data_IF_409846876243
#
_entry.id   IF_409846876243
#
_cell.length_a   1.000
_cell.length_b   1.000
_cell.length_c   1.000
_cell.angle_alpha   90.00
_cell.angle_beta   90.00
_cell.angle_gamma   90.00
#
_symmetry.space_group_name_H-M   'P 1'
#
loop_
_entity.id
_entity.type
_entity.pdbx_description
1 polymer ?
#
# COMPACT_ATOMS: atom_id res chain seq x y z
N UNK A 1 12.13 -6.63 16.85
CA UNK A 1 11.11 -5.23 16.43
C UNK A 1 11.77 -4.34 15.29
N UNK A 2 11.25 -4.72 14.18
CA UNK A 2 12.03 -3.58 13.43
C UNK A 2 11.64 -2.10 13.46
N UNK A 3 12.52 -1.15 13.79
CA UNK A 3 12.19 0.18 14.12
C UNK A 3 11.92 0.85 12.47
N UNK A 4 11.72 2.59 12.14
CA UNK A 4 11.57 2.71 10.97
C UNK A 4 12.79 2.66 10.70
N UNK A 5 13.00 2.20 9.11
CA UNK A 5 13.95 2.33 8.33
C UNK A 5 15.00 3.46 8.25
N UNK A 6 16.34 3.14 8.66
CA UNK A 6 17.08 4.80 8.70
C UNK A 6 17.94 4.85 7.25
N UNK A 7 18.47 3.94 6.75
CA UNK A 7 19.43 3.76 5.72
C UNK A 7 18.76 2.76 4.35
N UNK A 8 19.34 3.13 3.40
CA UNK A 8 19.34 2.44 2.19
C UNK A 8 19.29 0.85 2.31
N UNK A 9 20.13 0.47 3.12
CA UNK A 9 20.38 -0.80 3.47
C UNK A 9 18.52 -1.57 4.09
N UNK A 10 18.37 -0.60 5.15
CA UNK A 10 17.38 -1.18 5.93
C UNK A 10 15.94 -1.20 4.80
N UNK A 11 15.88 0.23 3.88
CA UNK A 11 14.64 0.39 2.96
C UNK A 11 14.95 -0.86 2.31
N UNK A 12 16.16 -1.44 1.73
CA UNK A 12 15.70 -2.72 0.82
C UNK A 12 15.84 -4.03 1.78
N UNK A 13 16.26 -4.07 2.83
CA UNK A 13 15.62 -5.34 3.65
C UNK A 13 14.55 -5.25 3.96
N UNK A 14 13.71 -4.15 4.50
CA UNK A 14 11.95 -4.41 4.50
C UNK A 14 11.46 -4.47 3.49
N UNK A 15 11.80 -3.95 2.35
CA UNK A 15 11.22 -4.01 0.81
C UNK A 15 11.23 -5.82 0.09
N UNK A 16 12.32 -6.63 0.80
CA UNK A 16 12.56 -8.09 0.72
C UNK A 16 11.47 -9.07 1.63
N UNK A 17 10.55 -8.35 2.78
CA UNK A 17 9.68 -9.05 3.35
C UNK A 17 8.93 -9.57 2.33
N UNK A 18 8.51 -10.95 2.56
CA UNK A 18 7.71 -11.81 1.69
C UNK A 18 6.20 -11.21 2.74
N UNK A 19 5.26 -10.73 1.55
CA UNK A 19 4.14 -10.18 2.67
C UNK A 19 3.09 -11.54 2.27
N UNK A 20 2.98 -11.92 1.09
CA UNK A 20 2.18 -13.52 0.54
C UNK A 20 3.06 -14.56 -0.61
N UNK A 21 2.87 -15.35 -1.40
CA UNK A 21 3.26 -16.00 -1.98
C UNK A 21 3.64 -15.05 -2.87
N UNK A 22 2.84 -14.40 -3.39
CA UNK A 22 3.30 -13.50 -5.07
C UNK A 22 3.93 -12.12 -4.57
N UNK A 23 3.65 -11.43 -3.33
CA UNK A 23 3.59 -9.65 -2.83
C UNK A 23 4.77 -10.04 -1.95
N UNK A 24 5.64 -8.72 -2.01
CA UNK A 24 7.00 -7.99 -1.15
C UNK A 24 6.94 -6.64 -0.47
N UNK A 25 6.89 -6.46 0.42
CA UNK A 25 6.76 -5.38 0.80
C UNK A 25 7.11 -4.07 0.17
N UNK A 26 7.77 -4.34 -0.98
CA UNK A 26 8.29 -3.22 -1.90
C UNK A 26 7.66 -2.95 -3.61
N UNK A 27 6.64 -4.07 -3.05
CA UNK A 27 5.45 -3.89 -4.15
C UNK A 27 4.41 -2.72 -3.96
N UNK A 28 4.37 -2.15 -2.89
CA UNK A 28 3.14 -1.32 -1.86
C UNK A 28 3.86 0.21 -1.98
N UNK A 29 4.84 0.79 -1.47
CA UNK A 29 5.46 1.82 -1.34
C UNK A 29 5.47 2.82 -2.39
N UNK A 30 4.93 2.42 -3.69
CA UNK A 30 4.92 3.84 -4.69
C UNK A 30 4.06 4.87 -4.81
N UNK A 31 4.32 5.98 -4.35
CA UNK A 31 3.59 7.16 -4.32
C UNK A 31 4.04 8.29 -5.08
N UNK A 32 2.68 8.62 -6.39
CA UNK A 32 3.05 9.83 -6.88
C UNK A 32 3.47 11.31 -6.17
N UNK A 33 2.33 11.17 -4.98
CA UNK A 33 2.84 12.57 -4.29
C UNK A 33 4.14 12.37 -3.28
N UNK A 34 4.38 11.26 -2.88
CA UNK A 34 5.96 11.28 -2.21
C UNK A 34 6.92 11.36 -3.65
N UNK A 35 7.22 11.00 -4.39
CA UNK A 35 7.85 10.98 -5.36
C UNK A 35 8.06 12.59 -6.40
N UNK A 36 6.86 13.05 -6.94
CA UNK A 36 6.83 14.41 -7.61
C UNK A 36 7.41 15.20 -5.90
N UNK A 37 7.31 15.49 -4.48
CA UNK A 37 7.00 16.26 -3.63
C UNK A 37 8.47 15.87 -3.06
N UNK A 38 8.94 14.54 -3.11
CA UNK A 38 10.92 14.43 -2.49
C UNK A 38 10.13 14.09 -0.92
N UNK A 39 8.55 13.71 -0.71
CA UNK A 39 8.47 12.88 0.80
C UNK A 39 8.64 11.96 1.14
N UNK A 40 9.39 11.14 1.77
CA UNK A 40 9.65 9.89 2.17
C UNK A 40 8.40 9.00 2.19
N UNK A 41 8.28 7.96 1.80
CA UNK A 41 7.16 7.18 2.07
C UNK A 41 7.54 5.67 2.93
N UNK A 42 7.74 6.14 3.79
CA UNK A 42 8.22 4.74 4.71
C UNK A 42 7.84 5.03 6.21
N UNK A 43 7.69 3.70 6.46
CA UNK A 43 6.50 3.20 7.42
C UNK A 43 7.51 3.77 8.69
N UNK A 44 6.56 3.78 9.61
CA UNK A 44 7.55 4.28 11.43
C UNK A 44 6.71 3.45 12.09
N UNK A 45 5.96 2.19 11.37
CA UNK A 45 5.93 1.34 11.91
C UNK A 45 6.00 -0.08 11.49
N UNK A 46 7.12 -0.31 11.08
CA UNK A 46 7.17 -1.45 9.89
C UNK A 46 6.25 -2.86 10.09
N UNK A 47 6.65 -3.36 11.37
CA UNK A 47 5.80 -4.46 11.86
C UNK A 47 4.08 -4.38 11.65
N UNK A 48 3.35 -3.39 12.00
CA UNK A 48 2.42 -3.00 11.86
C UNK A 48 1.88 -3.18 10.53
N UNK A 49 2.63 -2.24 9.71
CA UNK A 49 2.59 -1.84 8.33
C UNK A 49 2.45 -3.77 7.39
N UNK A 50 3.45 -4.21 8.17
CA UNK A 50 3.79 -5.68 7.56
C UNK A 50 2.45 -6.80 7.87
N UNK A 51 1.99 -6.72 9.09
CA UNK A 51 0.81 -7.64 9.68
C UNK A 51 -0.43 -7.19 8.79
N UNK A 52 -0.14 -5.88 8.17
CA UNK A 52 -1.62 -5.46 7.80
C UNK A 52 -1.88 -6.04 6.11
N UNK A 53 -0.64 -5.67 5.79
CA UNK A 53 -0.03 -5.69 4.49
C UNK A 53 -0.41 -7.55 3.91
N UNK A 54 0.16 -8.13 4.91
CA UNK A 54 0.14 -9.68 5.40
C UNK A 54 -1.66 -10.27 5.02
N UNK A 55 -2.70 -9.81 5.88
CA UNK A 55 -4.18 -9.89 5.34
C UNK A 55 -4.24 -9.25 4.34
N UNK A 56 -4.00 -8.36 3.76
CA UNK A 56 -4.38 -7.78 2.39
C UNK A 56 -3.82 -8.42 1.35
N UNK A 57 -2.80 -9.06 1.69
CA UNK A 57 -1.89 -10.25 -0.03
C UNK A 57 -2.55 -11.49 -0.02
N UNK A 58 -3.04 -12.24 1.36
CA UNK A 58 -3.24 -13.45 1.48
C UNK A 58 -4.86 -13.60 1.51
N UNK A 59 -5.35 -12.89 1.62
CA UNK A 59 -6.86 -12.62 1.88
C UNK A 59 -7.42 -12.07 0.63
N UNK A 60 -7.07 -11.28 0.09
CA UNK A 60 -7.42 -10.38 -0.83
C UNK A 60 -6.51 -10.52 -2.09
N UNK A 61 -5.52 -10.41 -2.54
CA UNK A 61 -4.53 -10.03 -3.51
C UNK A 61 -4.35 -11.34 -4.73
N UNK A 62 -3.97 -12.26 -3.66
CA UNK A 62 -3.88 -13.46 -3.95
C UNK A 62 -4.62 -14.20 -4.60
N UNK A 63 -6.48 -14.91 -3.57
CA UNK A 63 -7.15 -14.97 -4.35
C UNK A 63 -7.71 -14.43 -5.74
N UNK A 64 -7.61 -12.63 -5.79
CA UNK A 64 -7.72 -12.39 -6.77
C UNK A 64 -6.59 -12.73 -7.97
N UNK A 65 -5.52 -12.79 -7.87
CA UNK A 65 -4.20 -12.81 -8.92
C UNK A 65 -4.72 -14.19 -9.69
N UNK A 66 -5.25 -15.31 -8.54
CA UNK A 66 -5.95 -16.44 -9.00
C UNK A 66 -6.57 -16.70 -9.72
N UNK A 67 -7.47 -15.90 -9.74
CA UNK A 67 -8.91 -16.03 -10.54
C UNK A 67 -8.63 -14.55 -12.07
N UNK A 68 -7.71 -14.14 -11.79
CA UNK A 68 -8.11 -12.71 -12.52
C UNK A 68 -7.00 -12.66 -13.79
N UNK A 69 -5.66 -13.52 -13.06
CA UNK A 69 -4.18 -13.56 -13.17
C UNK A 69 -3.61 -11.86 -12.67
N UNK A 70 -2.25 -11.83 -13.61
CA UNK A 70 -1.36 -10.90 -12.89
C UNK A 70 -2.17 -9.19 -12.25
N UNK A 71 -2.17 -8.72 -11.63
CA UNK A 71 -2.55 -7.44 -10.85
C UNK A 71 -1.69 -6.51 -11.12
N UNK A 72 -1.67 -5.17 -10.92
CA UNK A 72 -1.11 -4.02 -11.13
C UNK A 72 -1.33 -2.77 -10.25
N UNK A 73 -0.41 -2.78 -9.53
CA UNK A 73 -0.72 -2.01 -8.00
C UNK A 73 -0.35 -0.72 -8.37
N UNK A 74 -1.24 0.18 -8.17
CA UNK A 74 -1.22 1.58 -8.93
C UNK A 74 -0.83 2.46 -7.54
N UNK A 75 -1.58 2.22 -6.36
CA UNK A 75 -1.36 2.67 -5.10
C UNK A 75 -2.07 2.28 -3.74
N UNK A 76 -1.25 2.15 -2.90
CA UNK A 76 -1.35 0.95 -1.53
C UNK A 76 -0.87 1.94 -0.41
N UNK A 77 0.06 1.47 -0.25
CA UNK A 77 0.51 2.30 1.25
C UNK A 77 1.29 3.57 0.98
N UNK A 78 0.97 4.55 2.30
CA UNK A 78 0.88 5.66 2.43
C UNK A 78 1.83 6.31 3.79
N UNK A 79 2.72 6.73 4.10
CA UNK A 79 3.37 7.29 5.50
C UNK A 79 1.98 8.26 5.65
N UNK A 80 2.05 8.85 6.86
CA UNK A 80 1.27 9.68 7.58
C UNK A 80 1.49 11.09 7.20
N UNK A 81 3.12 11.08 6.88
CA UNK A 81 3.35 12.82 6.42
C UNK A 81 3.50 12.57 5.05
N UNK A 82 3.10 11.73 3.93
CA UNK A 82 2.86 11.45 2.73
C UNK A 82 1.11 12.13 2.39
N UNK A 83 0.29 11.56 3.13
CA UNK A 83 -1.15 11.79 3.22
C UNK A 83 -1.57 12.70 3.79
N UNK A 84 -1.06 13.10 4.96
CA UNK A 84 -1.09 14.43 5.88
C UNK A 84 -0.72 15.76 4.22
N UNK A 85 0.16 15.15 3.90
CA UNK A 85 0.61 16.63 2.31
C UNK A 85 -0.18 16.40 1.47
N UNK A 86 -0.54 15.35 1.28
CA UNK A 86 -1.54 15.49 -0.10
C UNK A 86 -3.40 15.55 0.31
N UNK A 87 -3.59 15.46 1.54
CA UNK A 87 -4.71 16.32 2.37
C UNK A 87 -4.67 17.34 2.11
N UNK A 88 -3.56 18.49 2.77
CA UNK A 88 -3.85 19.62 2.96
C UNK A 88 -3.52 20.49 1.64
N UNK A 89 -3.21 19.66 1.03
CA UNK A 89 -2.84 20.31 -0.87
C UNK A 89 -3.96 19.99 -1.61
N UNK A 90 -4.97 19.35 -1.26
CA UNK A 90 -5.92 18.62 -1.81
C UNK A 90 -5.70 17.71 -3.35
N UNK A 91 -4.82 17.25 -2.88
CA UNK A 91 -4.31 16.07 -3.60
C UNK A 91 -5.47 14.52 -3.74
N UNK A 92 -6.28 15.14 -3.61
CA UNK A 92 -7.58 13.57 -3.29
C UNK A 92 -7.47 12.85 -2.47
N UNK A 93 -6.42 12.98 -1.01
CA UNK A 93 -6.22 12.07 -0.17
C UNK A 93 -7.25 12.50 0.77
N UNK A 94 -7.94 11.77 1.29
CA UNK A 94 -8.64 12.18 3.11
C UNK A 94 -7.92 12.70 4.12
N UNK A 95 -8.43 12.74 5.02
CA UNK A 95 -7.73 12.79 6.43
C UNK A 95 -6.47 12.12 6.94
N UNK A 96 -5.84 12.23 7.95
CA UNK A 96 -4.97 10.78 8.31
C UNK A 96 -6.27 9.96 9.38
N UNK A 97 -6.71 10.85 10.09
CA UNK A 97 -7.65 10.31 10.85
C UNK A 97 -8.37 8.71 9.88
N UNK A 98 -8.68 9.55 8.46
CA UNK A 98 -9.76 8.43 8.01
C UNK A 98 -9.04 7.27 7.06
N UNK A 99 -7.51 7.84 7.27
CA UNK A 99 -6.55 6.57 6.61
C UNK A 99 -6.06 5.65 7.10
N UNK A 100 -6.18 6.06 8.56
CA UNK A 100 -5.77 4.67 9.43
C UNK A 100 -6.39 3.43 9.25
N UNK A 101 -5.34 2.21 8.80
CA UNK A 101 -6.18 1.55 8.62
C UNK A 101 -6.38 0.74 7.39
N UNK A 102 -6.36 1.91 6.62
CA UNK A 102 -6.32 1.85 5.16
C UNK A 102 -5.31 1.85 4.11
N UNK A 103 -5.49 3.32 3.58
CA UNK A 103 -3.85 3.65 2.88
C UNK A 103 -2.65 3.92 3.78
N UNK A 104 -2.85 4.00 4.92
CA UNK A 104 -1.84 4.39 6.58
C UNK A 104 -1.92 3.40 7.05
N UNK A 105 -1.10 2.06 6.67
CA UNK A 105 -1.18 0.58 6.97
C UNK A 105 -0.64 0.50 8.69
N UNK A 106 0.32 1.65 9.12
CA UNK A 106 0.55 1.05 10.21
C UNK A 106 0.46 2.08 11.27
N UNK A 107 -0.55 2.57 11.14
CA UNK A 107 -0.96 2.92 12.63
C UNK A 107 -2.83 2.44 12.53
N UNK A 108 -3.14 1.98 13.38
CA UNK A 108 -4.69 1.62 13.94
C UNK A 108 -5.70 2.40 13.73
N UNK A 109 -6.77 2.09 13.55
CA UNK A 109 -8.11 2.83 13.47
C UNK A 109 -8.59 3.63 14.67
N UNK A 110 -9.79 4.14 14.79
CA UNK A 110 -10.46 4.33 15.93
C UNK A 110 -10.81 3.29 16.61
N UNK A 111 -10.83 2.20 15.85
CA UNK A 111 -10.83 0.70 17.03
C UNK A 111 -10.18 0.26 17.60
N UNK A 112 -8.92 0.79 17.37
CA UNK A 112 -7.38 -0.48 17.25
C UNK A 112 -7.58 -1.29 16.16
N UNK A 113 -8.30 -1.33 15.29
CA UNK A 113 -8.06 -2.52 14.40
C UNK A 113 -7.07 -2.05 13.11
N UNK A 114 -6.37 -3.28 12.84
CA UNK A 114 -5.29 -2.61 11.88
C UNK A 114 -6.21 -3.11 10.61
N UNK A 115 -5.24 -2.66 9.49
CA UNK A 115 -6.16 -3.14 8.10
C UNK A 115 -4.81 -2.23 6.84
N UNK A 116 -5.23 -2.62 5.85
CA UNK A 116 -4.24 -2.06 4.84
C UNK A 116 -5.43 -1.84 3.08
N UNK A 117 -4.99 -0.84 2.59
CA UNK A 117 -5.63 -0.70 1.43
C UNK A 117 -4.66 -0.55 0.36
N UNK A 118 -5.53 -0.80 -1.23
CA UNK A 118 -4.44 -0.88 -2.47
C UNK A 118 -5.72 -0.46 -3.57
N UNK A 119 -5.27 0.14 -4.01
CA UNK A 119 -5.90 0.84 -5.64
C UNK A 119 -5.16 -0.17 -6.70
N UNK A 120 -5.85 -1.12 -7.32
CA UNK A 120 -5.25 -1.76 -8.35
C UNK A 120 -5.78 -1.96 -9.44
N UNK A 121 -5.23 -2.33 -10.83
CA UNK A 121 -5.88 -2.35 -12.07
C UNK A 121 -5.38 -3.99 -12.47
N UNK A 122 -7.09 -4.32 -12.85
CA UNK A 122 -6.85 -5.58 -13.19
C UNK A 122 -6.82 -6.08 -14.53
N UNK A 123 -5.45 -6.46 -15.22
CA UNK A 123 -5.45 -6.13 -16.68
C UNK A 123 -6.28 -6.95 -17.54
N UNK A 124 -6.84 -8.09 -17.09
CA UNK A 124 -7.86 -8.92 -17.62
C UNK A 124 -9.30 -8.13 -17.64
N UNK A 125 -9.49 -7.45 -16.99
CA UNK A 125 -11.23 -6.52 -16.86
C UNK A 125 -10.77 -5.24 -17.99
N UNK A 126 -9.56 -4.51 -18.07
CA UNK A 126 -8.91 -3.62 -19.18
C UNK A 126 -8.93 -3.73 -20.53
N UNK A 127 -8.32 -5.41 -20.41
CA UNK A 127 -8.22 -5.91 -22.18
C UNK A 127 -9.90 -6.34 -22.70
N UNK A 128 -10.50 -6.59 -21.66
CA UNK A 128 -11.71 -6.90 -22.09
C UNK A 128 -13.18 -5.21 -22.19
N UNK A 129 -12.79 -4.76 -21.87
CA UNK A 129 -13.43 -3.26 -21.72
C UNK A 129 -13.22 -2.96 -23.39
N UNK A 130 -11.59 -2.75 -23.42
CA UNK A 130 -11.18 -2.45 -24.74
C UNK A 130 -11.13 -2.99 -25.83
N UNK A 131 -12.01 -4.33 -25.51
CA UNK A 131 -12.35 -5.54 -26.50
C UNK A 131 -14.29 -5.24 -27.22
N UNK A 132 -14.70 -4.08 -25.92
CA UNK A 132 -15.98 -4.31 -26.01
C UNK A 132 -17.04 -4.97 -25.18
N UNK A 133 -16.23 -5.66 -24.11
CA UNK A 133 -17.09 -6.07 -22.97
C UNK A 133 -17.44 -5.08 -21.95
N UNK A 134 -18.68 -5.01 -21.95
CA UNK A 134 -19.68 -4.21 -20.89
C UNK A 134 -18.94 -4.82 -19.44
#
# INVERSE_FOLDING_TARGET
>A
MRGRPGSVRSLEELGRVRLSASFFMRDFPHSEIAEFHGIPNIPDAPEVAIAAGRKLCELLLEPLQATFGRLAIRSAYRAPAVNEFGNRDGLSCASNLRNYGRHIWDLRDAAGAIGAMATIVVPWFADRYRDGAD
#
